data_IF_328333427762
#
_entry.id   IF_328333427762
#
_cell.length_a   1.000
_cell.length_b   1.000
_cell.length_c   1.000
_cell.angle_alpha   90.00
_cell.angle_beta   90.00
_cell.angle_gamma   90.00
#
_symmetry.space_group_name_H-M   'P 1'
#
loop_
_entity.id
_entity.type
_entity.pdbx_description
1 polymer ?
#
# COMPACT_ATOMS: atom_id res chain seq x y z
N UNK A 1 48.95 -19.66 17.96
CA UNK A 1 48.12 -18.35 17.90
C UNK A 1 47.85 -18.06 16.69
N UNK A 2 47.70 -18.76 15.49
CA UNK A 2 47.45 -17.52 14.34
C UNK A 2 45.74 -18.31 13.67
N UNK A 3 45.26 -19.09 14.60
CA UNK A 3 43.95 -19.72 14.04
C UNK A 3 42.52 -19.04 14.71
N UNK A 4 43.47 -18.29 16.14
CA UNK A 4 41.95 -18.08 16.71
C UNK A 4 41.46 -16.27 15.90
N UNK A 5 42.22 -15.39 14.66
CA UNK A 5 41.82 -13.74 14.84
C UNK A 5 40.98 -14.64 13.36
N UNK A 6 41.37 -15.70 13.04
CA UNK A 6 40.37 -15.59 11.31
C UNK A 6 39.07 -15.44 11.54
N UNK A 7 38.95 -16.40 12.79
CA UNK A 7 37.13 -16.45 13.16
C UNK A 7 36.63 -15.34 14.09
N UNK A 8 37.60 -14.56 14.69
CA UNK A 8 37.01 -13.21 15.11
C UNK A 8 36.59 -12.41 14.02
N UNK A 9 37.45 -12.45 13.15
CA UNK A 9 37.24 -10.92 11.47
C UNK A 9 35.62 -11.82 11.03
N UNK A 10 35.65 -12.94 10.88
CA UNK A 10 34.57 -13.21 10.15
C UNK A 10 33.09 -13.49 10.99
N UNK A 11 33.22 -13.19 11.89
CA UNK A 11 32.00 -13.24 12.81
C UNK A 11 31.37 -11.42 12.86
N UNK A 12 32.44 -10.91 12.80
CA UNK A 12 32.49 -8.69 12.64
C UNK A 12 32.14 -8.77 11.47
N UNK A 13 32.21 -9.56 10.38
CA UNK A 13 31.90 -9.26 9.31
C UNK A 13 30.75 -9.83 8.30
N UNK A 14 29.86 -10.51 9.22
CA UNK A 14 28.48 -11.34 9.35
C UNK A 14 27.92 -9.83 10.31
N UNK A 15 28.10 -9.45 10.77
CA UNK A 15 27.79 -8.29 11.41
C UNK A 15 27.07 -7.14 11.08
N UNK A 16 27.81 -6.26 10.29
CA UNK A 16 28.25 -5.44 9.12
C UNK A 16 27.24 -5.26 7.81
N UNK A 17 26.34 -6.66 7.66
CA UNK A 17 25.31 -6.64 6.80
C UNK A 17 23.64 -6.49 7.12
N UNK A 18 23.68 -5.52 8.31
CA UNK A 18 22.00 -5.27 8.74
C UNK A 18 21.96 -4.02 7.68
N UNK A 19 20.96 -3.76 6.93
CA UNK A 19 20.78 -2.58 6.38
C UNK A 19 19.78 -1.65 7.35
N UNK A 20 20.38 -0.67 7.45
CA UNK A 20 19.90 0.54 8.54
C UNK A 20 18.53 0.66 7.83
N UNK A 21 17.01 0.71 9.23
CA UNK A 21 16.29 0.51 9.54
C UNK A 21 15.22 0.38 7.98
N UNK A 22 14.98 -1.01 7.76
CA UNK A 22 13.63 -1.08 7.34
C UNK A 22 12.58 -1.23 8.12
N UNK A 23 11.77 0.03 7.47
CA UNK A 23 10.90 0.80 7.40
C UNK A 23 9.69 -0.35 8.56
N UNK A 24 9.24 -0.14 9.90
CA UNK A 24 8.75 -1.61 10.71
C UNK A 24 6.99 -1.47 9.93
N UNK A 25 7.01 -2.50 8.41
CA UNK A 25 5.82 -2.41 8.62
C UNK A 25 5.92 -4.09 7.61
N UNK A 26 6.93 -4.87 7.72
CA UNK A 26 7.59 -6.39 7.34
C UNK A 26 6.49 -7.11 7.81
N UNK A 27 5.20 -7.09 7.32
CA UNK A 27 4.13 -8.17 7.52
C UNK A 27 4.33 -8.96 8.83
N UNK A 28 4.31 -8.77 9.87
CA UNK A 28 4.98 -9.60 10.48
C UNK A 28 3.71 -10.77 11.34
N UNK A 29 2.66 -10.29 10.89
CA UNK A 29 1.38 -10.54 11.24
C UNK A 29 0.58 -11.90 9.73
N UNK A 30 -0.29 -12.60 10.38
CA UNK A 30 -1.29 -13.48 9.12
C UNK A 30 -1.49 -12.50 8.43
N UNK A 31 -2.67 -11.25 8.46
CA UNK A 31 -2.91 -10.97 8.28
C UNK A 31 -2.06 -9.82 6.83
N UNK A 32 -1.37 -9.16 7.65
CA UNK A 32 -0.25 -8.70 6.87
C UNK A 32 0.22 -9.56 5.56
N UNK A 33 0.36 -10.74 6.11
CA UNK A 33 1.02 -11.75 5.15
C UNK A 33 -0.03 -11.89 4.14
N UNK A 34 -1.55 -12.07 4.38
CA UNK A 34 -1.94 -12.16 3.18
C UNK A 34 -3.07 -10.70 2.61
N UNK A 35 -2.74 -9.57 3.22
CA UNK A 35 -3.17 -8.31 2.33
C UNK A 35 -2.03 -8.25 1.45
N UNK A 36 -0.87 -8.69 1.78
CA UNK A 36 0.74 -8.53 0.88
C UNK A 36 0.29 -9.34 -0.35
N UNK A 37 -0.12 -10.62 -0.38
CA UNK A 37 -0.39 -11.78 -1.77
C UNK A 37 -1.36 -10.83 -1.96
N UNK A 38 -2.60 -10.67 -1.46
CA UNK A 38 -3.46 -9.97 -2.49
C UNK A 38 -3.07 -8.33 -3.00
N UNK A 39 -2.41 -7.45 -2.08
CA UNK A 39 -1.24 -6.25 -2.93
C UNK A 39 -1.51 -6.64 -4.47
N UNK A 40 -0.36 -7.82 -4.53
CA UNK A 40 0.24 -8.29 -5.48
C UNK A 40 -0.48 -8.62 -6.97
N UNK A 41 -1.64 -9.31 -6.20
CA UNK A 41 -2.58 -9.49 -7.39
C UNK A 41 -3.63 -8.91 -7.51
N UNK A 42 -4.01 -7.52 -7.00
CA UNK A 42 -5.06 -7.00 -7.47
C UNK A 42 -4.38 -5.45 -7.33
N UNK A 43 -5.09 -4.63 -8.53
CA UNK A 43 -4.90 -3.04 -8.34
C UNK A 43 -4.68 -2.35 -6.88
N UNK A 44 -4.21 -1.16 -6.80
CA UNK A 44 -4.12 -0.30 -5.56
C UNK A 44 -5.73 0.29 -5.79
N UNK A 45 -5.68 1.01 -7.01
CA UNK A 45 -7.34 1.64 -7.03
C UNK A 45 -8.51 0.79 -7.68
N UNK A 46 -9.50 1.56 -7.69
CA UNK A 46 -10.84 0.80 -7.82
C UNK A 46 -10.92 1.25 -9.26
N UNK A 47 -12.09 1.42 -10.23
CA UNK A 47 -12.67 1.20 -11.52
C UNK A 47 -12.91 2.91 -11.45
N UNK A 48 -12.87 4.20 -10.83
CA UNK A 48 -13.34 4.67 -11.08
C UNK A 48 -11.70 6.21 -11.16
N UNK A 49 -12.16 7.23 -11.80
CA UNK A 49 -11.03 8.14 -11.87
C UNK A 49 -11.79 9.22 -11.14
N UNK A 50 -10.94 10.46 -10.33
CA UNK A 50 -11.22 11.50 -10.10
C UNK A 50 -11.39 12.57 -11.15
N UNK A 51 -12.28 13.40 -10.76
CA UNK A 51 -12.97 14.67 -11.80
C UNK A 51 -11.72 15.49 -12.46
N UNK A 52 -10.94 15.94 -11.22
CA UNK A 52 -10.16 17.15 -11.84
C UNK A 52 -8.85 16.96 -12.61
N UNK A 53 -8.35 15.36 -12.43
CA UNK A 53 -7.31 14.98 -13.31
C UNK A 53 -7.59 13.67 -14.61
N UNK A 54 -8.58 12.97 -14.41
CA UNK A 54 -8.98 11.75 -14.97
C UNK A 54 -8.51 10.95 -14.90
N UNK A 55 -7.42 10.58 -13.91
CA UNK A 55 -6.66 8.99 -13.42
C UNK A 55 -7.34 9.21 -11.58
N UNK A 56 -6.68 7.75 -11.70
CA UNK A 56 -7.24 7.59 -9.97
C UNK A 56 -6.31 8.05 -9.10
N UNK A 57 -6.35 8.42 -7.86
CA UNK A 57 -6.16 9.43 -6.70
C UNK A 57 -5.68 8.53 -5.76
N UNK A 58 -3.98 8.51 -4.93
CA UNK A 58 -3.91 7.69 -3.84
C UNK A 58 -4.11 8.83 -3.33
N UNK A 59 -4.78 8.11 -2.01
CA UNK A 59 -4.92 9.08 -0.58
C UNK A 59 -3.59 8.00 0.51
N UNK A 60 -2.82 9.01 0.68
CA UNK A 60 -1.67 8.19 1.51
C UNK A 60 -2.25 8.17 2.84
N UNK A 61 -2.19 7.12 3.64
CA UNK A 61 -2.30 6.59 5.23
C UNK A 61 -1.20 6.47 5.67
N UNK A 62 -1.25 6.64 6.92
CA UNK A 62 -0.05 5.55 8.26
C UNK A 62 -0.22 4.22 8.11
N UNK A 63 0.91 3.35 8.41
CA UNK A 63 1.47 2.18 8.39
C UNK A 63 0.15 1.41 8.81
N UNK A 64 -0.21 1.77 10.30
CA UNK A 64 -1.06 1.27 11.21
C UNK A 64 -2.53 1.43 10.86
N UNK A 65 -2.73 1.86 9.76
CA UNK A 65 -4.60 1.92 8.98
C UNK A 65 -4.18 0.66 8.33
N UNK A 66 -4.66 0.00 8.98
CA UNK A 66 -5.32 -1.09 8.27
C UNK A 66 -6.98 -1.82 7.54
N UNK A 67 -7.51 -0.53 7.93
CA UNK A 67 -9.10 -0.65 7.32
C UNK A 67 -9.67 0.71 6.58
N UNK A 68 -10.32 0.69 6.00
CA UNK A 68 -10.88 2.08 5.74
C UNK A 68 -12.26 2.02 5.29
N UNK A 69 -13.05 3.02 5.45
CA UNK A 69 -14.73 2.49 5.59
C UNK A 69 -15.11 4.01 4.62
N UNK A 70 -15.81 2.87 3.41
CA UNK A 70 -17.01 3.83 2.57
C UNK A 70 -18.31 3.64 2.54
N UNK A 71 -18.39 5.04 2.74
CA UNK A 71 -19.96 5.56 3.23
C UNK A 71 -20.56 5.67 1.90
N UNK A 72 -21.92 5.26 2.40
CA UNK A 72 -23.44 5.66 1.49
C UNK A 72 -24.04 6.44 1.71
N UNK A 73 -24.53 7.10 0.23
CA UNK A 73 -25.70 8.15 1.36
C UNK A 73 -27.18 7.71 1.21
N UNK A 74 -27.21 6.45 1.72
CA UNK A 74 -28.39 5.60 1.80
C UNK A 74 -28.37 5.60 3.41
N UNK A 75 -29.44 5.33 4.04
CA UNK A 75 -29.65 5.17 5.62
C UNK A 75 -28.69 3.65 6.01
N UNK A 76 -27.81 4.06 6.95
CA UNK A 76 -27.05 2.65 7.48
C UNK A 76 -26.13 1.95 6.48
N UNK A 77 -25.71 2.56 4.97
CA UNK A 77 -24.93 1.98 3.68
C UNK A 77 -23.64 2.24 4.58
N UNK A 78 -22.33 1.56 5.17
CA UNK A 78 -21.45 1.81 4.88
C UNK A 78 -20.93 -0.08 4.45
N UNK A 79 -19.21 0.46 3.99
CA UNK A 79 -18.57 -0.55 3.80
C UNK A 79 -17.37 -0.38 4.66
N UNK A 80 -16.82 -1.19 5.31
CA UNK A 80 -15.21 -1.61 5.82
C UNK A 80 -14.82 -3.14 4.88
N UNK A 81 -13.11 -2.10 4.35
CA UNK A 81 -12.69 -2.63 3.50
C UNK A 81 -11.10 -2.85 3.87
N UNK A 82 -10.08 -3.87 3.67
CA UNK A 82 -8.22 -3.28 3.84
C UNK A 82 -7.68 -2.71 3.16
N UNK A 83 -7.17 -1.80 3.61
CA UNK A 83 -6.00 -1.23 3.07
C UNK A 83 -5.13 -2.13 2.33
N UNK A 84 -5.08 -2.66 1.31
CA UNK A 84 -4.21 -3.59 1.03
C UNK A 84 -2.43 -3.21 0.82
N UNK A 85 -2.66 -2.15 -0.47
CA UNK A 85 -1.29 -1.85 -0.56
C UNK A 85 -0.50 -0.89 0.11
N UNK A 86 0.35 -1.15 0.00
CA UNK A 86 1.82 -0.42 0.68
C UNK A 86 3.39 -0.01 0.28
N UNK A 87 3.44 0.89 0.16
CA UNK A 87 4.46 1.41 -0.86
C UNK A 87 5.55 1.59 0.16
N UNK A 88 6.97 0.78 -0.03
CA UNK A 88 8.49 1.59 0.70
C UNK A 88 8.50 2.96 -0.50
N UNK A 89 9.97 3.27 0.49
CA UNK A 89 10.59 4.43 0.07
C UNK A 89 11.21 4.11 -1.33
N UNK A 90 11.46 2.96 -1.67
CA UNK A 90 11.72 2.72 -3.14
C UNK A 90 10.83 2.55 -4.22
N UNK A 91 9.65 3.20 -3.79
CA UNK A 91 8.52 3.38 -5.04
C UNK A 91 8.89 3.37 -6.74
N UNK A 92 8.26 2.83 -7.39
CA UNK A 92 9.10 2.57 -8.90
C UNK A 92 8.52 3.89 -10.40
N UNK A 93 7.98 4.40 -9.41
CA UNK A 93 7.41 6.10 -10.01
C UNK A 93 6.13 5.47 -10.51
N UNK A 94 5.01 6.29 -11.09
CA UNK A 94 3.28 6.07 -11.74
C UNK A 94 3.33 5.37 -12.25
N UNK A 95 2.99 4.28 -12.71
CA UNK A 95 2.68 3.37 -14.04
C UNK A 95 2.29 4.19 -15.14
N UNK A 96 1.91 3.23 -16.14
CA UNK A 96 1.10 3.80 -17.40
C UNK A 96 -0.39 4.20 -17.08
N UNK A 97 -0.68 5.26 -17.26
CA UNK A 97 -2.35 4.88 -17.16
C UNK A 97 -3.35 5.60 -18.37
N UNK A 98 -4.11 4.30 -18.52
CA UNK A 98 -5.33 4.89 -19.32
C UNK A 98 -6.55 5.33 -19.04
N UNK A 99 -6.77 5.97 -19.14
CA UNK A 99 -8.13 7.02 -18.86
C UNK A 99 -9.25 5.99 -19.46
N UNK A 100 -9.26 5.42 -20.44
CA UNK A 100 -10.13 4.33 -20.79
C UNK A 100 -10.87 3.34 -20.40
N UNK A 101 -9.97 2.94 -18.90
CA UNK A 101 -10.36 1.63 -18.54
C UNK A 101 -10.84 1.95 -17.22
N UNK A 102 -11.21 3.60 -16.98
CA UNK A 102 -11.97 3.64 -15.67
C UNK A 102 -13.32 4.62 -16.21
N UNK A 103 -14.01 4.48 -15.20
CA UNK A 103 -14.99 5.30 -15.42
C UNK A 103 -15.41 6.94 -14.21
N UNK A 104 -16.20 7.81 -14.85
CA UNK A 104 -16.47 8.78 -14.46
C UNK A 104 -17.01 8.82 -13.37
N UNK A 105 -17.08 9.39 -11.68
CA UNK A 105 -17.87 9.59 -11.04
C UNK A 105 -19.18 9.82 -12.04
N UNK A 106 -20.39 8.86 -11.61
CA UNK A 106 -21.32 9.06 -11.57
C UNK A 106 -22.29 10.58 -11.22
N UNK A 107 -23.38 11.09 -12.10
CA UNK A 107 -24.46 12.23 -11.51
C UNK A 107 -24.58 12.10 -10.60
N UNK A 108 -24.74 10.97 -9.91
CA UNK A 108 -25.70 10.92 -8.69
C UNK A 108 -24.66 9.37 -8.60
N UNK A 109 -23.60 9.61 -7.22
CA UNK A 109 -22.69 8.66 -6.69
C UNK A 109 -23.79 8.15 -5.45
N UNK A 110 -23.53 6.82 -5.78
CA UNK A 110 -24.16 6.18 -4.24
C UNK A 110 -23.14 5.95 -3.28
N UNK A 111 -21.56 5.99 -3.12
CA UNK A 111 -20.70 5.40 -2.60
C UNK A 111 -19.25 6.43 -2.52
N UNK A 112 -18.44 6.83 -1.63
CA UNK A 112 -17.48 7.64 -1.65
C UNK A 112 -16.52 6.78 -2.40
N UNK A 113 -16.44 5.52 -2.68
CA UNK A 113 -15.48 5.01 -3.72
C UNK A 113 -15.26 5.35 -5.27
N UNK A 114 -16.60 6.15 -5.53
CA UNK A 114 -16.78 6.49 -7.30
C UNK A 114 -16.29 7.90 -7.43
N UNK A 115 -16.09 8.26 -6.31
CA UNK A 115 -14.96 9.59 -6.53
C UNK A 115 -13.18 9.73 -7.11
N UNK A 116 -13.02 7.82 -7.29
CA UNK A 116 -11.58 7.62 -7.76
C UNK A 116 -10.53 8.08 -7.07
N UNK A 117 -10.71 8.44 -5.23
CA UNK A 117 -9.61 8.00 -4.57
C UNK A 117 -9.45 6.87 -3.91
N UNK A 118 -8.99 6.30 -3.61
CA UNK A 118 -8.23 4.95 -3.30
C UNK A 118 -7.06 5.27 -1.74
N UNK A 119 -7.46 4.28 -1.00
CA UNK A 119 -6.55 4.84 0.05
C UNK A 119 -5.48 3.63 0.15
N UNK A 120 -4.01 4.14 0.05
CA UNK A 120 -2.60 3.28 0.14
C UNK A 120 -1.72 3.95 1.34
N UNK A 121 -1.32 2.81 1.89
CA UNK A 121 -0.16 2.60 2.94
C UNK A 121 1.04 3.28 2.46
N UNK A 122 1.84 4.35 3.23
CA UNK A 122 2.64 5.16 2.96
C UNK A 122 4.07 4.40 3.31
N UNK A 123 5.41 4.61 3.21
CA UNK A 123 6.54 4.33 3.57
C UNK A 123 6.98 5.31 4.95
N UNK A 124 6.79 4.74 6.23
CA UNK A 124 7.72 5.01 7.01
C UNK A 124 8.89 4.40 7.36
#
# INVERSE_FOLDING_TARGET
MKHLACFTLTLLGLAALVPPDQAVAEHHTVVGAIVYRRAQQCPWHGYYYHSDCGIPVSLVAPPTAEKQTHWGWGVGTFQVTTIRHQFSRNWPGPGIYNRGMFRPTPRWPSHTNQFGVYYVRGPW
#
